data_IF_211041582526
#
_entry.id   IF_211041582526
#
_cell.length_a   1.000
_cell.length_b   1.000
_cell.length_c   1.000
_cell.angle_alpha   90.00
_cell.angle_beta   90.00
_cell.angle_gamma   90.00
#
_symmetry.space_group_name_H-M   'P 1'
#
loop_
_entity.id
_entity.type
_entity.pdbx_description
1 polymer ?
#
# COMPACT_ATOMS: atom_id res chain seq x y z
N UNK A 1 32.01 25.45 63.97
CA UNK A 1 31.10 26.41 63.46
C UNK A 1 31.43 26.19 62.09
N UNK A 2 30.44 26.70 60.79
CA UNK A 2 29.83 26.59 59.57
C UNK A 2 31.01 25.05 58.63
N UNK A 3 30.17 24.19 58.59
CA UNK A 3 29.22 24.27 57.30
C UNK A 3 29.26 24.58 55.63
N UNK A 4 29.89 24.14 55.01
CA UNK A 4 29.85 24.01 53.54
C UNK A 4 29.25 22.50 52.69
N UNK A 5 28.28 22.35 52.45
CA UNK A 5 27.97 21.10 51.61
C UNK A 5 27.86 21.22 50.66
N UNK A 6 28.31 20.17 49.70
CA UNK A 6 27.92 19.57 48.43
C UNK A 6 26.59 19.63 47.70
N UNK A 7 26.19 19.79 46.74
CA UNK A 7 24.73 19.56 46.23
C UNK A 7 25.02 18.63 45.38
N UNK A 8 24.04 17.27 45.32
CA UNK A 8 23.49 16.42 44.30
C UNK A 8 22.59 17.14 43.87
N UNK A 9 22.75 17.39 42.57
CA UNK A 9 22.20 17.86 41.43
C UNK A 9 20.99 17.02 41.15
N UNK A 10 19.53 16.78 41.27
CA UNK A 10 18.56 16.46 40.85
C UNK A 10 18.15 16.64 39.00
N UNK A 11 18.43 15.64 38.32
CA UNK A 11 18.04 16.48 36.86
C UNK A 11 16.02 16.56 36.85
N UNK A 12 15.44 17.62 36.27
CA UNK A 12 14.31 17.30 36.51
C UNK A 12 14.07 16.86 35.55
N UNK A 13 12.49 16.48 36.06
CA UNK A 13 11.80 15.43 34.41
C UNK A 13 10.80 16.50 33.53
N UNK A 14 11.36 16.25 31.84
CA UNK A 14 10.89 17.29 31.21
C UNK A 14 9.07 16.79 31.17
N UNK A 15 8.11 17.51 31.26
CA UNK A 15 6.90 17.51 30.99
C UNK A 15 6.81 17.20 29.72
N UNK A 16 6.34 16.67 28.98
CA UNK A 16 5.72 16.68 27.80
C UNK A 16 4.20 16.91 27.61
N UNK A 17 4.10 18.49 26.63
CA UNK A 17 3.19 19.20 26.66
C UNK A 17 2.05 18.06 26.09
N UNK A 18 0.73 18.58 26.11
CA UNK A 18 -0.41 18.13 25.93
C UNK A 18 -0.76 18.15 24.26
N UNK A 19 -1.03 16.95 23.81
CA UNK A 19 -1.73 17.37 22.34
C UNK A 19 -2.91 18.23 22.27
N UNK A 20 -2.85 19.16 21.06
CA UNK A 20 -3.56 19.86 21.01
C UNK A 20 -4.91 19.28 20.68
N UNK A 21 -6.04 20.15 20.73
CA UNK A 21 -7.34 19.82 20.37
C UNK A 21 -7.37 19.58 19.12
N UNK A 22 -8.45 18.48 18.77
CA UNK A 22 -8.31 18.26 17.05
C UNK A 22 -9.68 19.36 17.10
N UNK A 23 -9.13 20.58 15.66
CA UNK A 23 -9.93 21.33 15.53
C UNK A 23 -10.72 20.70 14.29
N UNK A 24 -11.46 21.20 14.61
CA UNK A 24 -12.73 20.64 13.20
C UNK A 24 -12.22 21.35 12.10
N UNK A 25 -11.87 20.75 11.05
CA UNK A 25 -11.57 21.60 9.73
C UNK A 25 -12.50 22.76 9.54
N UNK A 26 -12.47 23.99 9.74
CA UNK A 26 -13.18 25.29 9.10
C UNK A 26 -13.28 25.44 7.93
N UNK A 27 -14.50 25.86 7.00
CA UNK A 27 -14.76 25.86 5.89
C UNK A 27 -13.55 26.81 5.08
N UNK A 28 -13.58 26.96 3.83
CA UNK A 28 -12.68 27.89 3.40
C UNK A 28 -13.67 28.60 2.75
N UNK A 29 -12.90 30.18 3.12
CA UNK A 29 -13.67 31.75 2.95
C UNK A 29 -13.29 31.63 1.46
N UNK A 30 -14.24 31.73 0.67
CA UNK A 30 -14.55 32.11 -1.23
C UNK A 30 -13.68 32.65 -1.40
N UNK A 31 -13.12 32.39 -2.41
CA UNK A 31 -12.31 32.93 -3.47
C UNK A 31 -12.09 31.93 -4.61
N UNK A 32 -12.80 32.52 -5.67
CA UNK A 32 -13.07 31.85 -7.24
C UNK A 32 -13.52 31.07 -7.70
N UNK A 33 -14.75 31.43 -8.16
CA UNK A 33 -15.38 30.41 -9.12
C UNK A 33 -14.35 29.65 -10.01
N UNK A 34 -13.86 28.48 -9.19
CA UNK A 34 -13.66 26.94 -10.56
C UNK A 34 -14.90 26.09 -10.25
N UNK A 35 -15.33 25.84 -10.97
CA UNK A 35 -16.52 24.54 -10.91
C UNK A 35 -15.37 23.46 -10.93
N UNK A 36 -15.72 22.72 -10.05
CA UNK A 36 -14.85 21.59 -9.96
C UNK A 36 -14.92 20.54 -10.78
N UNK A 37 -14.22 20.60 -11.38
CA UNK A 37 -14.03 19.50 -12.71
C UNK A 37 -13.72 17.87 -12.16
N UNK A 38 -15.21 17.15 -11.65
CA UNK A 38 -14.89 16.09 -11.18
C UNK A 38 -13.96 15.27 -11.59
N UNK A 39 -12.68 15.34 -11.79
CA UNK A 39 -11.29 14.02 -12.46
C UNK A 39 -12.41 12.77 -11.83
N UNK A 40 -12.03 11.90 -12.20
CA UNK A 40 -12.73 10.09 -11.81
C UNK A 40 -11.73 10.00 -10.80
N UNK A 41 -12.15 9.29 -9.90
CA UNK A 41 -11.15 9.07 -8.74
C UNK A 41 -9.90 8.22 -9.60
N UNK A 42 -9.10 8.17 -9.28
CA UNK A 42 -7.72 7.59 -9.93
C UNK A 42 -8.10 5.98 -9.39
N UNK A 43 -8.00 5.51 -11.14
CA UNK A 43 -8.47 4.38 -11.07
C UNK A 43 -7.25 3.29 -10.24
N UNK A 44 -7.60 2.12 -9.27
CA UNK A 44 -6.80 1.55 -8.79
C UNK A 44 -6.21 0.97 -10.24
N UNK A 45 -4.87 0.75 -9.75
CA UNK A 45 -4.08 0.36 -10.72
C UNK A 45 -4.93 -1.50 -11.32
N UNK A 46 -4.55 -1.38 -12.68
CA UNK A 46 -5.19 -2.92 -13.57
C UNK A 46 -4.97 -3.85 -12.25
N UNK A 47 -5.62 -4.32 -11.76
CA UNK A 47 -5.25 -6.29 -11.10
C UNK A 47 -4.92 -6.57 -11.90
N UNK A 48 -3.83 -6.44 -12.57
CA UNK A 48 -2.77 -7.66 -13.04
C UNK A 48 -3.40 -8.92 -12.49
N UNK A 49 -4.36 -9.97 -12.13
CA UNK A 49 -4.44 -11.16 -11.68
C UNK A 49 -3.24 -11.79 -12.83
N UNK A 50 -2.05 -12.37 -12.23
CA UNK A 50 -1.21 -13.27 -12.95
C UNK A 50 -2.22 -14.12 -13.77
N UNK A 51 -2.14 -13.78 -15.15
CA UNK A 51 -2.92 -14.94 -15.90
C UNK A 51 -2.15 -16.05 -16.24
N UNK A 52 -2.68 -16.74 -15.51
CA UNK A 52 -1.56 -18.54 -14.94
C UNK A 52 -0.13 -18.00 -15.88
N UNK A 53 0.44 -17.44 -15.61
CA UNK A 53 1.97 -17.57 -16.40
C UNK A 53 2.77 -19.11 -15.98
N UNK A 54 3.35 -19.30 -16.98
CA UNK A 54 3.93 -20.74 -17.19
C UNK A 54 4.58 -20.82 -15.95
N UNK A 55 4.49 -21.20 -14.25
CA UNK A 55 5.32 -21.02 -13.42
C UNK A 55 5.74 -22.55 -12.65
N UNK A 56 5.83 -23.80 -14.22
CA UNK A 56 6.07 -24.85 -13.96
C UNK A 56 7.71 -24.78 -14.60
N UNK A 57 8.54 -25.38 -13.45
CA UNK A 57 9.36 -25.81 -14.31
C UNK A 57 9.89 -27.21 -14.64
N UNK A 58 8.96 -28.02 -14.47
CA UNK A 58 8.90 -29.69 -15.10
C UNK A 58 9.25 -29.41 -16.32
N UNK A 59 8.92 -28.82 -17.66
CA UNK A 59 9.51 -29.21 -19.13
C UNK A 59 10.94 -28.84 -18.94
N UNK A 60 11.43 -28.09 -18.24
CA UNK A 60 13.34 -27.21 -18.25
C UNK A 60 13.56 -28.61 -17.72
N UNK A 61 13.24 -29.24 -16.85
CA UNK A 61 13.78 -30.20 -15.74
C UNK A 61 13.35 -31.31 -16.60
N UNK A 62 12.96 -31.86 -17.22
CA UNK A 62 12.71 -32.86 -18.58
C UNK A 62 13.67 -32.59 -19.40
N UNK A 63 14.06 -31.37 -19.75
CA UNK A 63 14.88 -31.03 -21.14
C UNK A 63 15.98 -31.42 -20.81
N UNK A 64 16.40 -30.88 -19.36
CA UNK A 64 17.95 -31.23 -19.05
C UNK A 64 18.09 -32.79 -18.68
N UNK A 65 17.26 -33.02 -18.18
CA UNK A 65 17.11 -34.88 -17.87
C UNK A 65 17.99 -35.44 -19.71
N UNK A 66 16.62 -35.05 -20.28
CA UNK A 66 17.21 -35.64 -21.83
C UNK A 66 18.51 -35.12 -22.33
N UNK A 67 18.87 -33.96 -22.16
CA UNK A 67 20.09 -33.40 -22.68
C UNK A 67 21.65 -34.19 -22.18
N UNK A 68 21.33 -34.43 -20.87
CA UNK A 68 22.31 -35.52 -20.03
C UNK A 68 22.39 -37.44 -20.33
N UNK A 69 21.02 -37.61 -21.03
CA UNK A 69 20.87 -39.14 -21.28
C UNK A 69 21.87 -38.68 -22.55
N UNK A 70 21.88 -37.71 -23.55
CA UNK A 70 21.90 -37.67 -24.86
C UNK A 70 23.54 -36.96 -25.24
N UNK A 71 24.25 -36.81 -23.94
CA UNK A 71 25.60 -36.37 -23.85
C UNK A 71 25.48 -35.10 -25.12
N UNK A 72 24.42 -34.20 -25.13
CA UNK A 72 24.14 -32.57 -25.77
C UNK A 72 24.97 -32.00 -25.06
N UNK A 73 25.56 -31.12 -26.03
CA UNK A 73 25.88 -29.92 -25.61
C UNK A 73 25.19 -28.97 -24.76
N UNK A 74 23.82 -28.69 -25.27
CA UNK A 74 22.87 -27.74 -24.70
C UNK A 74 22.71 -28.09 -23.47
N UNK A 75 23.07 -29.20 -22.59
CA UNK A 75 22.95 -28.76 -21.33
C UNK A 75 23.07 -27.78 -20.19
N UNK A 76 23.96 -27.36 -20.80
CA UNK A 76 24.58 -25.81 -19.76
C UNK A 76 23.11 -24.24 -20.25
N UNK A 77 22.86 -24.55 -21.61
CA UNK A 77 22.00 -23.54 -22.13
C UNK A 77 20.60 -23.80 -21.00
N UNK A 78 19.63 -25.03 -21.44
CA UNK A 78 18.97 -25.13 -20.48
C UNK A 78 18.89 -25.34 -18.80
N UNK A 79 19.96 -25.10 -18.18
CA UNK A 79 20.42 -25.54 -17.07
C UNK A 79 20.31 -23.60 -16.77
N UNK A 80 21.10 -22.74 -17.69
CA UNK A 80 21.26 -21.24 -17.56
C UNK A 80 19.73 -21.03 -17.91
N UNK A 81 18.79 -21.25 -18.42
CA UNK A 81 17.64 -20.75 -18.37
C UNK A 81 16.59 -21.51 -17.33
N UNK A 82 16.56 -22.48 -17.06
CA UNK A 82 16.42 -22.87 -15.60
C UNK A 82 16.06 -21.96 -14.40
N UNK A 83 17.88 -21.71 -14.56
CA UNK A 83 18.76 -20.85 -13.53
C UNK A 83 17.96 -19.59 -13.21
N UNK A 84 17.51 -18.90 -14.98
CA UNK A 84 17.06 -17.52 -14.90
C UNK A 84 15.84 -17.39 -14.79
N UNK A 85 14.87 -18.09 -14.94
CA UNK A 85 13.49 -18.50 -14.61
C UNK A 85 13.11 -18.62 -13.12
N UNK A 86 14.26 -18.81 -12.12
CA UNK A 86 14.43 -19.32 -10.84
C UNK A 86 14.39 -17.81 -10.39
N UNK A 87 15.34 -17.13 -10.91
CA UNK A 87 16.01 -15.67 -10.27
C UNK A 87 14.73 -14.67 -11.00
N UNK A 88 13.80 -14.95 -11.78
CA UNK A 88 12.87 -13.84 -12.36
C UNK A 88 11.96 -14.70 -11.00
N UNK A 89 11.20 -15.82 -11.33
CA UNK A 89 9.84 -15.94 -10.22
C UNK A 89 10.26 -15.79 -8.95
N UNK A 90 11.95 -15.56 -7.96
CA UNK A 90 12.09 -15.33 -7.55
C UNK A 90 11.78 -13.46 -6.85
N UNK A 91 12.09 -13.04 -7.95
CA UNK A 91 11.96 -11.27 -8.21
C UNK A 91 10.57 -10.95 -8.34
N UNK A 92 9.55 -11.77 -8.74
CA UNK A 92 7.99 -11.45 -9.01
C UNK A 92 7.55 -11.59 -7.43
N UNK A 93 7.93 -12.77 -6.98
CA UNK A 93 7.26 -13.31 -5.26
C UNK A 93 8.01 -12.02 -4.65
N UNK A 94 9.10 -11.86 -4.46
CA UNK A 94 9.94 -10.87 -3.46
C UNK A 94 8.88 -9.45 -3.87
N UNK A 95 8.34 -8.92 -5.41
CA UNK A 95 8.09 -7.60 -5.64
C UNK A 95 6.51 -7.90 -5.04
N UNK A 96 5.52 -8.97 -5.23
CA UNK A 96 4.26 -9.12 -4.26
C UNK A 96 4.19 -8.17 -3.37
N UNK A 97 3.07 -7.21 -3.89
CA UNK A 97 2.00 -6.99 -2.63
C UNK A 97 1.29 -7.75 -1.44
N UNK A 98 1.96 -7.21 -0.33
CA UNK A 98 1.00 -8.15 1.30
C UNK A 98 2.25 -9.82 1.47
N UNK A 99 3.01 -9.51 0.59
CA UNK A 99 4.04 -11.07 0.64
C UNK A 99 4.64 -10.93 2.07
N UNK A 100 4.92 -9.76 2.69
CA UNK A 100 5.58 -9.18 4.20
C UNK A 100 4.63 -9.20 5.07
N UNK A 101 3.01 -9.37 5.20
CA UNK A 101 2.08 -9.06 6.09
C UNK A 101 1.36 -10.61 6.62
N UNK A 102 1.05 -10.75 7.56
CA UNK A 102 0.24 -11.71 7.84
C UNK A 102 -1.07 -11.78 7.36
N UNK A 103 -1.93 -12.83 6.86
CA UNK A 103 -3.02 -12.90 6.98
C UNK A 103 -4.28 -12.04 7.15
N UNK A 104 -3.87 -12.02 8.58
CA UNK A 104 -5.19 -11.00 9.64
C UNK A 104 -4.74 -9.79 9.63
N UNK A 105 -3.83 -9.05 9.15
CA UNK A 105 -3.35 -7.82 8.76
C UNK A 105 -3.87 -7.63 7.47
N UNK A 106 -3.12 -8.13 6.70
CA UNK A 106 -4.22 -7.83 5.16
C UNK A 106 -5.47 -7.98 5.38
N UNK A 107 -6.07 -8.66 5.90
CA UNK A 107 -7.89 -8.44 6.27
C UNK A 107 -8.00 -7.38 7.05
N UNK A 108 -7.46 -7.10 7.65
CA UNK A 108 -7.54 -5.80 8.66
C UNK A 108 -7.78 -4.79 7.79
N UNK A 109 -6.28 -4.23 6.81
CA UNK A 109 -6.57 -3.69 6.28
C UNK A 109 -7.68 -3.29 4.95
N UNK A 110 -7.99 -4.67 4.65
CA UNK A 110 -9.03 -4.63 3.44
C UNK A 110 -10.39 -3.94 3.82
N UNK A 111 -10.78 -4.87 5.66
CA UNK A 111 -11.65 -4.12 6.12
C UNK A 111 -11.99 -2.23 6.55
N UNK A 112 -11.06 -2.13 7.04
CA UNK A 112 -10.78 -0.63 6.66
C UNK A 112 -10.74 0.40 5.68
N UNK A 113 -10.09 -0.17 4.49
CA UNK A 113 -10.28 0.54 2.78
C UNK A 113 -11.68 0.74 2.59
N UNK A 114 -12.89 -1.00 2.86
CA UNK A 114 -13.94 -0.93 2.65
C UNK A 114 -15.05 0.36 3.53
N UNK A 115 -14.66 0.12 4.78
CA UNK A 115 -14.99 1.37 5.20
C UNK A 115 -15.17 2.59 4.89
N UNK A 116 -13.72 2.96 4.61
CA UNK A 116 -13.62 4.30 4.16
C UNK A 116 -14.15 4.53 3.51
N UNK A 117 -14.52 3.85 1.98
CA UNK A 117 -15.18 4.39 0.40
C UNK A 117 -16.23 4.35 1.38
N UNK A 118 -17.16 3.64 2.08
CA UNK A 118 -18.53 2.96 2.42
C UNK A 118 -18.86 4.50 3.16
N UNK A 119 -17.79 5.35 4.08
CA UNK A 119 -18.09 6.56 4.83
C UNK A 119 -17.64 7.46 3.39
N UNK A 120 -16.96 7.57 2.58
CA UNK A 120 -16.49 8.90 1.67
C UNK A 120 -17.96 8.85 0.89
N UNK A 121 -18.75 7.70 0.81
CA UNK A 121 -19.77 7.53 -0.48
C UNK A 121 -21.16 8.34 0.37
N UNK A 122 -21.02 7.43 1.93
CA UNK A 122 -21.87 8.12 2.62
C UNK A 122 -22.17 9.94 2.61
N UNK A 123 -21.01 10.26 2.49
CA UNK A 123 -20.56 11.79 2.96
C UNK A 123 -21.16 12.87 1.56
N UNK A 124 -20.54 11.92 0.51
CA UNK A 124 -20.63 12.33 -0.99
C UNK A 124 -22.26 12.35 -1.09
N UNK A 125 -23.19 11.57 -0.30
CA UNK A 125 -24.70 11.49 -0.44
C UNK A 125 -24.93 12.30 0.20
N UNK A 126 -24.79 12.35 1.11
CA UNK A 126 -25.35 13.88 2.17
C UNK A 126 -25.21 14.94 1.46
N UNK A 127 -24.00 15.41 0.79
CA UNK A 127 -23.64 16.93 0.14
C UNK A 127 -24.77 16.61 -0.86
N UNK A 128 -24.96 15.77 -2.02
CA UNK A 128 -25.84 15.74 -3.17
C UNK A 128 -27.57 15.74 -2.29
N UNK A 129 -27.50 15.28 -1.07
CA UNK A 129 -29.14 15.56 -0.17
C UNK A 129 -29.25 17.18 -0.24
N UNK A 130 -28.00 17.11 0.23
CA UNK A 130 -28.16 18.62 1.03
C UNK A 130 -27.84 19.71 0.23
N UNK A 131 -28.15 19.43 -1.21
CA UNK A 131 -27.64 20.26 -2.02
C UNK A 131 -29.17 21.78 -1.74
N UNK A 132 -28.78 22.81 -0.57
CA UNK A 132 -29.00 23.70 -0.89
C UNK A 132 -29.11 24.97 -1.99
N UNK A 133 -29.62 24.41 -3.34
CA UNK A 133 -29.08 25.40 -4.35
C UNK A 133 -30.85 24.36 -5.16
N UNK A 134 -31.54 25.08 -4.20
CA UNK A 134 -32.60 25.39 -5.60
C UNK A 134 -31.43 26.53 -6.30
N UNK A 135 -31.52 26.50 -7.45
CA UNK A 135 -31.40 27.56 -8.63
C UNK A 135 -32.38 28.14 -9.10
N UNK A 136 -32.64 29.72 -8.01
CA UNK A 136 -33.84 30.32 -8.00
C UNK A 136 -34.09 30.06 -9.95
N UNK A 137 -35.22 29.36 -10.23
CA UNK A 137 -36.07 29.17 -11.65
C UNK A 137 -36.43 30.81 -11.85
N UNK A 138 -35.67 31.67 -12.88
CA UNK A 138 -36.13 32.91 -13.12
C UNK A 138 -37.78 32.37 -13.70
#
# INVERSE_FOLDING_TARGET
MATGGAGVGVRPVEEQPPPPPLQAPQPPEQQGEQKPQLQPPPQPPPSQQPGQEDFSFLPLVHDIIKCMDKDSQDVHQVLNELKTKFQEMRKMISAMPGIGVSPEQQQQQLRSLREQVRTKNELLQKYKSLCMFEIPKE
#
